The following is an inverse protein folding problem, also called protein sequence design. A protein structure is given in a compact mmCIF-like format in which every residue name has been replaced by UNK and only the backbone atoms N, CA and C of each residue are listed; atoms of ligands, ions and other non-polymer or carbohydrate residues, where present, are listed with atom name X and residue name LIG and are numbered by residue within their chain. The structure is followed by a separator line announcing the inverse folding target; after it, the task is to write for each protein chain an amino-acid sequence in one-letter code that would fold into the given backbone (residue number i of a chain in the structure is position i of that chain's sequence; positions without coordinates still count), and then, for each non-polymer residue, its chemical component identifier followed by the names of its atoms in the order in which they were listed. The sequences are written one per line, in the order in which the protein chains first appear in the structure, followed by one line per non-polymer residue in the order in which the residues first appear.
data_IF_751402660819
#
_entry.id   IF_751402660819
#
_cell.length_a   1.000
_cell.length_b   1.000
_cell.length_c   1.000
_cell.angle_alpha   90.00
_cell.angle_beta   90.00
_cell.angle_gamma   90.00
#
_symmetry.space_group_name_H-M   'P 1'
#
loop_
_entity.id
_entity.type
_entity.pdbx_description
1 polymer ?
#
# COMPACT_ATOMS: atom_id res chain seq x y z
N UNK A 1 -11.32 34.58 -11.32
CA UNK A 1 -12.72 34.21 -11.90
C UNK A 1 -12.47 32.55 -11.85
N UNK A 2 -13.19 31.67 -11.77
CA UNK A 2 -13.33 30.08 -12.25
C UNK A 2 -14.32 30.17 -13.98
N UNK A 3 -13.41 29.76 -14.76
CA UNK A 3 -13.87 29.90 -15.96
C UNK A 3 -14.44 27.93 -16.54
N UNK A 4 -13.60 27.13 -16.04
CA UNK A 4 -14.08 25.96 -16.38
C UNK A 4 -13.64 25.28 -14.98
N UNK A 5 -14.40 24.00 -14.60
CA UNK A 5 -14.33 22.76 -13.93
C UNK A 5 -14.83 21.63 -14.70
N UNK A 6 -13.93 20.48 -14.29
CA UNK A 6 -13.95 19.33 -14.58
C UNK A 6 -14.24 18.28 -12.93
N UNK A 7 -14.46 17.29 -13.02
CA UNK A 7 -14.12 16.47 -12.07
C UNK A 7 -12.73 15.68 -12.06
N UNK A 8 -11.78 16.72 -12.21
CA UNK A 8 -10.08 16.59 -11.80
C UNK A 8 -9.37 17.84 -11.91
N UNK A 9 -10.00 18.87 -12.51
CA UNK A 9 -9.65 20.43 -12.98
C UNK A 9 -10.34 21.25 -12.70
N UNK A 10 -9.44 22.31 -12.50
CA UNK A 10 -10.76 23.60 -12.13
C UNK A 10 -9.60 24.65 -13.07
N UNK A 11 -9.85 25.35 -13.79
CA UNK A 11 -9.42 26.62 -14.16
C UNK A 11 -9.64 27.96 -13.90
N UNK A 12 -8.82 28.75 -13.82
CA UNK A 12 -9.02 30.16 -12.80
C UNK A 12 -8.71 31.01 -13.99
N UNK A 13 -9.55 32.12 -14.28
CA UNK A 13 -8.73 33.21 -14.78
C UNK A 13 -8.23 34.08 -14.11
N UNK A 14 -6.83 35.00 -13.50
CA UNK A 14 -6.34 35.37 -12.30
C UNK A 14 -6.36 37.14 -13.25
N UNK A 15 -6.28 38.03 -12.42
CA UNK A 15 -5.94 39.30 -13.25
C UNK A 15 -4.64 39.43 -14.07
N UNK A 16 -4.87 40.66 -15.23
CA UNK A 16 -4.20 39.82 -16.34
C UNK A 16 -2.34 39.61 -16.23
N UNK A 17 -2.15 39.93 -15.46
CA UNK A 17 -0.59 39.81 -14.53
C UNK A 17 -0.26 38.49 -14.60
N UNK A 18 -1.24 37.56 -14.29
CA UNK A 18 -1.06 36.51 -14.00
C UNK A 18 -1.83 35.34 -14.71
N UNK A 19 -2.59 35.95 -15.71
CA UNK A 19 -3.26 35.28 -16.90
C UNK A 19 -3.95 33.96 -16.29
N UNK A 20 -4.33 33.01 -17.43
CA UNK A 20 -5.17 31.19 -17.17
C UNK A 20 -4.58 30.55 -16.64
N UNK A 21 -4.72 29.82 -15.12
CA UNK A 21 -4.13 28.69 -14.51
C UNK A 21 -5.12 27.70 -14.97
N UNK A 22 -4.43 26.51 -14.09
CA UNK A 22 -4.97 25.15 -14.04
C UNK A 22 -4.78 24.48 -13.17
N UNK A 23 -5.49 24.13 -12.31
CA UNK A 23 -5.05 22.81 -10.90
C UNK A 23 -5.82 21.56 -11.07
N UNK A 24 -5.54 21.17 -9.99
CA UNK A 24 -5.55 19.74 -9.57
C UNK A 24 -7.12 20.08 -8.79
N UNK A 25 -8.46 19.78 -9.14
CA UNK A 25 -9.67 19.53 -8.59
C UNK A 25 -9.46 18.13 -8.08
N UNK A 26 -9.98 18.47 -6.21
CA UNK A 26 -10.24 19.21 -5.38
C UNK A 26 -9.01 19.06 -4.48
N UNK A 27 -7.78 19.03 -4.73
CA UNK A 27 -6.81 18.93 -4.01
C UNK A 27 -5.61 20.78 -4.14
N UNK A 28 -6.12 21.18 -5.10
CA UNK A 28 -5.21 22.65 -5.14
C UNK A 28 -6.54 23.50 -4.43
N UNK A 29 -7.41 23.06 -3.37
CA UNK A 29 -8.13 23.51 -2.73
C UNK A 29 -7.32 23.64 -0.99
N UNK A 30 -6.45 22.96 -1.22
CA UNK A 30 -5.32 22.45 0.03
C UNK A 30 -4.41 23.58 0.30
N UNK A 31 -4.21 23.99 -0.86
CA UNK A 31 -3.30 25.53 -0.42
C UNK A 31 -2.97 26.25 -1.52
N UNK A 32 -3.35 26.52 -2.70
CA UNK A 32 -3.08 27.30 -3.63
C UNK A 32 -4.45 27.86 -3.86
N UNK A 33 -5.62 27.37 -3.47
CA UNK A 33 -6.86 28.39 -3.84
C UNK A 33 -7.58 28.12 -2.61
N UNK A 34 -8.85 29.10 -2.09
CA UNK A 34 -9.13 29.21 -1.11
C UNK A 34 -10.81 29.98 -1.67
N UNK A 35 -11.67 29.35 -1.45
CA UNK A 35 -12.84 29.94 -1.62
C UNK A 35 -13.25 31.26 -0.75
N UNK A 36 -14.01 31.96 -1.37
CA UNK A 36 -14.39 33.56 -0.61
C UNK A 36 -15.79 33.44 0.28
N UNK A 37 -16.73 32.24 -0.50
CA UNK A 37 -17.98 32.21 0.46
C UNK A 37 -17.60 31.00 1.58
N UNK A 38 -17.97 31.48 2.50
CA UNK A 38 -17.80 30.47 3.79
C UNK A 38 -19.07 29.45 3.81
N UNK A 39 -19.94 29.43 2.87
CA UNK A 39 -20.03 28.08 3.04
C UNK A 39 -19.92 27.30 1.93
N UNK A 40 -19.32 27.69 0.94
CA UNK A 40 -18.74 26.70 -0.20
C UNK A 40 -17.33 26.32 0.63
N UNK A 41 -16.53 26.83 1.11
CA UNK A 41 -15.53 26.68 1.92
C UNK A 41 -15.70 25.28 2.84
N UNK A 42 -16.79 25.34 3.37
CA UNK A 42 -17.05 24.36 4.54
C UNK A 42 -17.33 23.26 3.31
N UNK A 43 -18.24 23.37 2.44
CA UNK A 43 -18.65 21.88 1.63
C UNK A 43 -17.52 21.25 1.22
N UNK A 44 -16.44 22.42 0.38
CA UNK A 44 -15.17 22.11 0.05
C UNK A 44 -14.65 21.20 1.08
N UNK A 45 -14.05 21.79 2.32
CA UNK A 45 -13.26 21.34 3.78
C UNK A 45 -14.10 19.88 3.62
N UNK A 46 -15.34 19.54 3.23
CA UNK A 46 -15.76 17.79 3.76
C UNK A 46 -15.15 17.09 2.87
N UNK A 47 -15.73 17.63 1.65
CA UNK A 47 -14.85 17.05 0.42
C UNK A 47 -13.84 16.58 0.66
N UNK A 48 -12.76 17.26 0.63
CA UNK A 48 -11.10 16.96 1.30
C UNK A 48 -11.02 16.03 2.06
N UNK A 49 -11.36 16.33 3.16
CA UNK A 49 -12.01 15.44 4.08
C UNK A 49 -12.20 14.09 4.06
N UNK A 50 -13.27 13.57 3.48
CA UNK A 50 -13.61 12.58 2.83
C UNK A 50 -12.69 11.65 2.05
N UNK A 51 -11.83 12.58 1.34
CA UNK A 51 -11.11 12.20 0.64
C UNK A 51 -9.72 11.75 1.07
N UNK A 52 -9.71 12.08 2.10
CA UNK A 52 -8.48 12.21 3.29
C UNK A 52 -8.37 10.74 3.66
N UNK A 53 -9.47 10.56 4.26
CA UNK A 53 -10.30 9.31 5.35
C UNK A 53 -10.08 8.23 4.07
N UNK A 54 -10.82 8.41 2.50
CA UNK A 54 -10.76 7.30 1.55
C UNK A 54 -9.37 7.08 1.45
N UNK A 55 -8.07 7.80 1.27
CA UNK A 55 -6.78 7.48 0.78
C UNK A 55 -6.17 6.49 2.12
N UNK A 56 -6.34 7.36 3.46
CA UNK A 56 -5.98 6.49 4.52
C UNK A 56 -6.18 5.42 4.99
N UNK A 57 -7.78 4.86 4.58
CA UNK A 57 -8.24 3.24 4.58
C UNK A 57 -7.71 2.98 3.79
N UNK A 58 -7.46 3.12 2.34
CA UNK A 58 -6.47 2.44 1.51
C UNK A 58 -5.13 1.87 1.36
N UNK A 59 -4.59 3.33 2.11
CA UNK A 59 -3.05 3.09 2.96
C UNK A 59 -3.23 2.13 4.08
N UNK A 60 -3.90 2.19 4.51
CA UNK A 60 -3.93 0.92 5.74
C UNK A 60 -3.99 0.03 4.91
N UNK A 61 -4.79 -0.15 4.66
CA UNK A 61 -5.58 -1.92 3.71
C UNK A 61 -4.29 -2.48 3.33
N UNK A 62 -3.55 -1.65 2.31
CA UNK A 62 -2.44 -2.30 1.62
C UNK A 62 -1.42 -2.60 2.51
N UNK A 63 -1.32 -1.49 3.53
CA UNK A 63 -0.31 -2.29 5.04
C UNK A 63 -1.07 -3.43 5.44
N UNK A 64 -1.72 -4.01 5.57
CA UNK A 64 -2.01 -5.13 6.22
C UNK A 64 -2.18 -5.80 5.19
N UNK A 65 -2.35 -5.72 3.85
CA UNK A 65 -2.18 -6.80 3.18
C UNK A 65 -0.76 -7.26 2.71
N UNK A 66 0.06 -6.34 2.60
CA UNK A 66 1.70 -6.38 2.77
C UNK A 66 2.14 -7.19 4.20
N UNK A 67 1.66 -6.65 5.31
CA UNK A 67 2.33 -7.64 6.24
C UNK A 67 1.34 -9.01 6.53
N UNK A 68 0.41 -9.51 5.53
CA UNK A 68 -0.17 -10.55 5.75
C UNK A 68 1.00 -11.79 4.60
N UNK A 69 1.02 -10.85 3.75
CA UNK A 69 2.05 -11.52 2.51
C UNK A 69 3.54 -11.86 3.57
N UNK A 70 4.28 -10.51 3.82
CA UNK A 70 5.26 -10.96 4.82
C UNK A 70 4.90 -12.47 5.61
N UNK A 71 3.92 -12.25 6.53
CA UNK A 71 3.80 -13.42 7.65
C UNK A 71 3.60 -14.54 6.53
N UNK A 72 2.80 -14.78 5.85
CA UNK A 72 3.05 -15.90 5.04
C UNK A 72 4.19 -16.32 4.76
N UNK A 73 4.84 -15.35 4.25
CA UNK A 73 6.40 -16.06 3.32
C UNK A 73 7.73 -16.54 4.78
N UNK A 74 7.32 -15.86 5.97
CA UNK A 74 8.21 -16.41 7.32
C UNK A 74 7.60 -17.89 7.47
N UNK A 75 6.02 -18.11 7.62
CA UNK A 75 5.75 -19.30 7.46
C UNK A 75 6.04 -20.20 6.73
N UNK A 76 6.19 -20.01 5.86
CA UNK A 76 6.47 -21.19 4.54
C UNK A 76 7.72 -21.37 4.50
N UNK A 77 8.88 -20.31 4.79
CA UNK A 77 10.01 -20.48 4.84
C UNK A 77 10.79 -21.44 6.21
N UNK A 78 9.73 -21.55 7.57
CA UNK A 78 10.21 -22.02 8.77
C UNK A 78 9.46 -23.81 8.40
N UNK A 79 8.79 -23.58 7.74
CA UNK A 79 8.10 -24.80 7.40
C UNK A 79 8.99 -25.84 6.81
N UNK A 80 9.42 -24.93 5.44
CA UNK A 80 10.85 -25.66 4.50
C UNK A 80 11.90 -26.15 5.49
N UNK A 81 12.55 -25.29 6.08
CA UNK A 81 13.27 -25.71 7.35
C UNK A 81 13.34 -26.74 7.84
N UNK A 82 11.97 -26.68 8.56
CA UNK A 82 11.37 -28.30 9.49
C UNK A 82 11.56 -29.09 8.73
N UNK A 83 10.84 -28.95 7.53
CA UNK A 83 11.27 -30.33 6.48
C UNK A 83 12.85 -30.63 6.09
N UNK A 84 13.61 -29.72 6.05
CA UNK A 84 15.17 -30.05 5.72
C UNK A 84 15.19 -30.81 6.92
N UNK A 85 15.52 -30.59 7.89
CA UNK A 85 15.59 -31.00 9.40
C UNK A 85 15.36 -32.34 9.85
N UNK A 86 13.85 -32.61 9.49
CA UNK A 86 13.56 -33.86 9.72
C UNK A 86 13.83 -34.87 8.25
N UNK A 87 14.06 -34.53 7.30
CA UNK A 87 14.57 -35.91 6.20
C UNK A 87 15.92 -35.73 6.53
N UNK A 88 16.58 -34.75 7.31
CA UNK A 88 18.11 -35.30 7.39
C UNK A 88 18.39 -36.38 8.70
N UNK A 89 17.58 -35.93 9.87
CA UNK A 89 17.28 -37.22 10.80
C UNK A 89 16.93 -38.23 10.56
N UNK A 90 16.08 -38.88 9.92
CA UNK A 90 15.62 -40.31 8.87
C UNK A 90 16.32 -40.75 8.24
N UNK A 91 17.29 -40.04 7.61
CA UNK A 91 18.84 -40.75 6.68
C UNK A 91 19.65 -41.22 7.96
N UNK A 92 19.98 -40.89 9.40
CA UNK A 92 20.40 -41.15 10.27
C UNK A 92 20.22 -42.57 10.95
N UNK A 93 19.26 -43.27 10.49
CA UNK A 93 18.51 -44.34 11.38
C UNK A 93 18.26 -45.60 10.47
N UNK A 94 19.76 -45.75 9.59
CA UNK A 94 19.56 -47.32 8.98
C UNK A 94 20.97 -47.81 10.39
N UNK A 95 20.45 -48.95 10.98
CA UNK A 95 21.34 -49.64 11.59
C UNK A 95 22.39 -50.41 11.13
N UNK A 96 23.76 -50.31 11.26
CA UNK A 96 24.69 -50.89 10.60
C UNK A 96 24.63 -52.53 10.71
N UNK A 97 24.14 -53.07 9.86
CA UNK A 97 24.38 -55.05 9.33
C UNK A 97 25.74 -55.23 9.68
N UNK A 98 26.42 -56.04 10.80
CA UNK A 98 27.67 -56.46 11.20
C UNK A 98 28.16 -57.44 10.04
N UNK A 99 29.14 -57.33 8.95
CA UNK A 99 29.70 -57.79 8.09
C UNK A 99 30.49 -59.35 9.50
N UNK A 100 29.87 -60.20 8.94
CA UNK A 100 30.99 -61.18 9.33
C UNK A 100 31.08 -62.08 7.41
N UNK A 101 33.06 -62.44 7.68
CA UNK A 101 33.65 -63.49 6.98
C UNK A 101 34.01 -63.96 7.86
N UNK A 102 33.60 -65.56 7.34
CA UNK A 102 35.30 -66.58 6.84
C UNK A 102 34.20 -67.63 5.88
N UNK A 103 34.71 -68.12 4.78
CA UNK A 103 36.13 -68.99 4.90
C UNK A 103 36.51 -69.66 5.94
N UNK A 104 36.45 -71.22 6.02
CA UNK A 104 36.84 -72.19 4.72
C UNK A 104 35.88 -73.60 5.17
#
# INVERSE_FOLDING_TARGET
KVISQTMTTVTVIFREKYGTKKFIYPSAFESFLVLCDSTEKAEMDDELRQIRERAQEEERKRAEEDEERREEERRAILEQKRAITKKRSSVKKTPAKPKNKSED
#
